data_IF_744296977678
#
_entry.id   IF_744296977678
#
_cell.length_a   1.000
_cell.length_b   1.000
_cell.length_c   1.000
_cell.angle_alpha   90.00
_cell.angle_beta   90.00
_cell.angle_gamma   90.00
#
_symmetry.space_group_name_H-M   'P 1'
#
loop_
_entity.id
_entity.type
_entity.pdbx_description
1 polymer ?
#
# COMPACT_ATOMS: atom_id res chain seq x y z
N UNK A 1 -46.96 23.42 -11.38
CA UNK A 1 -45.77 23.08 -11.07
C UNK A 1 -44.50 22.51 -11.59
N UNK A 2 -43.57 23.34 -11.82
CA UNK A 2 -42.20 22.86 -11.98
C UNK A 2 -41.74 21.53 -11.91
N UNK A 3 -42.14 20.49 -12.70
CA UNK A 3 -41.50 19.04 -12.49
C UNK A 3 -39.89 19.19 -12.12
N UNK A 4 -39.61 19.10 -10.96
CA UNK A 4 -38.27 18.52 -9.62
C UNK A 4 -37.85 17.45 -10.65
N UNK A 5 -38.51 16.56 -11.29
CA UNK A 5 -38.04 15.03 -11.66
C UNK A 5 -37.16 14.99 -12.28
N UNK A 6 -36.92 15.73 -13.45
CA UNK A 6 -35.47 16.46 -14.14
C UNK A 6 -34.50 15.97 -13.52
N UNK A 7 -34.17 17.52 -12.80
CA UNK A 7 -33.36 18.01 -11.70
C UNK A 7 -33.10 16.72 -10.61
N UNK A 8 -33.50 16.10 -10.01
CA UNK A 8 -33.57 14.71 -9.79
C UNK A 8 -32.66 13.68 -10.66
N UNK A 9 -33.18 13.39 -11.41
CA UNK A 9 -33.15 12.71 -12.48
C UNK A 9 -31.46 12.33 -12.90
N UNK A 10 -31.11 13.77 -13.17
CA UNK A 10 -30.13 14.40 -13.75
C UNK A 10 -28.90 14.35 -12.88
N UNK A 11 -29.20 14.69 -11.59
CA UNK A 11 -28.66 14.49 -10.07
C UNK A 11 -27.84 13.09 -10.07
N UNK A 12 -29.04 12.02 -10.08
CA UNK A 12 -28.51 10.34 -10.25
C UNK A 12 -27.59 10.19 -11.40
N UNK A 13 -28.09 10.61 -12.34
CA UNK A 13 -27.05 10.45 -13.53
C UNK A 13 -25.97 10.86 -13.52
N UNK A 14 -25.42 11.97 -12.77
CA UNK A 14 -24.56 12.77 -12.47
C UNK A 14 -23.75 11.99 -11.38
N UNK A 15 -24.36 11.18 -10.28
CA UNK A 15 -23.50 10.83 -9.05
C UNK A 15 -22.92 9.18 -9.59
N UNK A 16 -24.21 8.47 -10.96
CA UNK A 16 -23.22 7.18 -11.69
C UNK A 16 -22.38 7.52 -12.53
N UNK A 17 -21.52 8.41 -12.69
CA UNK A 17 -20.93 8.80 -13.47
C UNK A 17 -19.39 9.12 -12.69
N UNK A 18 -19.88 9.45 -11.55
CA UNK A 18 -18.55 9.82 -10.71
C UNK A 18 -18.32 8.62 -10.10
N UNK A 19 -18.65 7.75 -9.53
CA UNK A 19 -18.77 6.41 -9.12
C UNK A 19 -17.40 5.60 -9.04
N UNK A 20 -16.71 5.58 -10.80
CA UNK A 20 -16.07 4.56 -11.25
C UNK A 20 -14.05 5.13 -10.46
N UNK A 21 -14.11 5.99 -9.72
CA UNK A 21 -12.94 6.59 -9.37
C UNK A 21 -13.01 5.95 -7.44
N UNK A 22 -13.31 5.51 -7.08
CA UNK A 22 -13.39 4.71 -5.73
C UNK A 22 -12.24 2.94 -5.87
N UNK A 23 -11.59 3.21 -6.22
CA UNK A 23 -10.61 2.37 -6.12
C UNK A 23 -10.11 2.36 -4.90
N UNK A 24 -10.36 1.51 -3.68
CA UNK A 24 -9.71 1.07 -2.60
C UNK A 24 -8.05 0.31 -3.00
N UNK A 25 -7.01 0.87 -3.69
CA UNK A 25 -6.05 -0.07 -3.96
C UNK A 25 -5.68 -0.52 -2.80
N UNK A 26 -6.06 -2.02 -2.73
CA UNK A 26 -5.16 -2.92 -1.99
C UNK A 26 -3.90 -3.09 -1.57
N UNK A 27 -3.35 -3.42 -0.84
CA UNK A 27 -1.99 -3.62 -0.91
C UNK A 27 -1.90 -4.30 0.37
N UNK A 28 -0.92 -4.61 0.97
CA UNK A 28 -0.50 -5.70 1.69
C UNK A 28 1.03 -5.78 1.77
N UNK A 29 1.70 -5.80 2.92
CA UNK A 29 2.79 -6.09 3.60
C UNK A 29 3.27 -7.35 4.38
N UNK A 30 4.17 -7.96 3.52
CA UNK A 30 4.33 -9.80 4.04
C UNK A 30 5.85 -9.56 4.75
N UNK A 31 6.43 -9.82 5.91
CA UNK A 31 7.43 -9.91 6.53
C UNK A 31 7.62 -11.46 7.38
N UNK A 32 8.63 -11.70 7.74
CA UNK A 32 8.73 -13.26 8.92
C UNK A 32 8.32 -12.10 10.08
N UNK A 33 7.84 -12.80 11.20
CA UNK A 33 6.88 -12.68 12.02
C UNK A 33 8.52 -12.43 13.05
N UNK A 34 9.53 -12.99 13.01
CA UNK A 34 10.78 -13.44 13.77
C UNK A 34 12.14 -13.03 12.83
N UNK A 35 13.03 -11.46 13.41
CA UNK A 35 14.20 -11.80 12.96
C UNK A 35 14.73 -12.45 13.51
N UNK A 36 16.32 -12.89 12.66
CA UNK A 36 17.36 -13.30 13.12
C UNK A 36 18.11 -12.43 13.05
N UNK A 37 18.94 -11.90 14.53
CA UNK A 37 20.14 -11.08 14.50
C UNK A 37 20.99 -11.37 13.32
N UNK A 38 21.74 -10.35 13.10
CA UNK A 38 22.78 -10.15 11.87
C UNK A 38 22.26 -11.14 10.30
N UNK A 39 20.98 -11.66 10.60
CA UNK A 39 20.14 -11.68 9.08
C UNK A 39 19.70 -10.56 8.77
N UNK A 40 19.61 -10.61 7.18
CA UNK A 40 18.47 -9.98 6.15
C UNK A 40 17.48 -10.47 6.64
N UNK A 41 16.46 -9.52 7.04
CA UNK A 41 14.77 -9.74 7.13
C UNK A 41 14.50 -8.79 5.44
N UNK A 42 13.55 -9.89 4.82
CA UNK A 42 12.70 -9.71 3.48
C UNK A 42 11.40 -9.06 3.83
N UNK A 43 10.93 -8.18 3.38
CA UNK A 43 9.63 -7.14 3.40
C UNK A 43 9.19 -6.67 1.90
N UNK A 44 8.28 -7.97 1.71
CA UNK A 44 7.82 -7.76 0.32
C UNK A 44 6.37 -7.05 0.43
N UNK A 45 5.94 -6.32 -0.76
CA UNK A 45 5.00 -5.49 -0.77
C UNK A 45 4.15 -5.64 -2.09
N UNK A 46 3.06 -6.16 -1.60
CA UNK A 46 2.01 -6.85 -2.92
C UNK A 46 0.86 -6.14 -2.95
N UNK A 47 0.37 -5.64 -4.58
CA UNK A 47 -1.11 -5.11 -4.60
C UNK A 47 -2.09 -6.18 -5.48
N UNK A 48 -3.49 -5.63 -5.04
CA UNK A 48 -4.68 -6.60 -5.37
C UNK A 48 -4.95 -6.91 -4.24
N UNK A 49 -5.94 -8.21 -4.32
CA UNK A 49 -7.16 -8.41 -3.18
C UNK A 49 -6.34 -9.82 -2.48
N UNK A 50 -6.19 -9.02 -0.95
CA UNK A 50 -5.28 -10.18 -0.40
C UNK A 50 -6.20 -11.29 -0.16
N UNK A 51 -7.78 -11.44 0.45
CA UNK A 51 -8.53 -12.15 0.59
C UNK A 51 -8.34 -13.36 -0.22
N UNK A 52 -8.51 -13.21 -1.40
CA UNK A 52 -8.33 -13.96 -2.90
C UNK A 52 -7.01 -14.58 -2.88
N UNK A 53 -5.79 -13.56 -2.71
CA UNK A 53 -4.70 -13.99 -3.41
C UNK A 53 -4.06 -13.67 -4.62
N UNK A 54 -4.94 -13.23 -5.23
CA UNK A 54 -4.94 -11.86 -6.64
C UNK A 54 -3.78 -10.95 -6.31
N UNK A 55 -2.85 -11.54 -7.46
CA UNK A 55 -1.62 -10.31 -6.80
C UNK A 55 -1.39 -9.71 -8.28
N UNK A 56 -1.49 -8.17 -8.02
CA UNK A 56 -1.61 -7.65 -9.61
C UNK A 56 -0.04 -7.41 -9.71
N UNK A 57 0.28 -7.22 -11.55
CA UNK A 57 1.35 -7.36 -11.80
C UNK A 57 1.75 -5.56 -11.60
N UNK A 58 2.74 -5.52 -10.75
CA UNK A 58 3.14 -4.31 -10.76
C UNK A 58 3.62 -3.15 -11.40
N UNK A 59 4.43 -3.72 -12.76
CA UNK A 59 4.58 -2.65 -13.68
C UNK A 59 3.35 -2.38 -14.64
N UNK A 60 2.21 -2.97 -14.49
CA UNK A 60 0.98 -2.50 -15.43
C UNK A 60 -0.08 -1.54 -14.36
N UNK A 61 0.01 -1.88 -13.58
CA UNK A 61 -1.37 -1.09 -12.99
C UNK A 61 -1.18 0.08 -11.51
N UNK A 62 0.82 -0.24 -11.23
CA UNK A 62 1.04 0.35 -10.32
C UNK A 62 2.34 0.95 -10.61
N UNK A 63 2.78 1.45 -12.48
CA UNK A 63 3.61 2.19 -12.78
C UNK A 63 3.73 3.80 -11.91
N UNK A 64 2.63 4.51 -11.72
CA UNK A 64 2.31 5.51 -11.31
C UNK A 64 2.90 5.96 -9.54
N UNK A 65 2.57 4.72 -9.00
CA UNK A 65 3.49 4.33 -7.73
C UNK A 65 4.51 3.90 -7.33
N UNK A 66 5.67 4.06 -8.71
CA UNK A 66 7.40 4.29 -8.62
C UNK A 66 7.78 5.27 -7.32
N UNK A 67 7.18 6.46 -6.90
CA UNK A 67 7.31 6.96 -5.93
C UNK A 67 6.81 6.94 -4.68
N UNK A 68 6.34 5.61 -4.01
CA UNK A 68 6.43 5.06 -2.80
C UNK A 68 8.18 5.77 -1.58
N UNK A 69 7.13 5.95 -0.29
CA UNK A 69 8.60 5.44 0.65
C UNK A 69 8.15 4.67 1.53
N UNK A 70 8.46 3.62 1.86
CA UNK A 70 8.53 2.37 2.42
C UNK A 70 9.34 2.92 3.49
N UNK A 71 8.82 2.87 5.02
CA UNK A 71 9.04 3.14 6.06
C UNK A 71 8.78 2.35 7.32
N UNK A 72 10.11 1.53 7.97
CA UNK A 72 10.14 1.13 8.87
C UNK A 72 10.38 1.72 10.24
N UNK A 73 8.96 1.64 10.98
CA UNK A 73 8.83 2.33 12.30
C UNK A 73 9.58 1.37 13.53
N UNK A 74 10.79 1.50 13.89
CA UNK A 74 11.51 0.51 14.79
C UNK A 74 10.46 0.36 16.42
N UNK A 75 10.97 -0.34 17.05
CA UNK A 75 10.21 -0.35 18.66
C UNK A 75 9.99 1.43 19.51
N UNK A 76 11.14 1.88 19.08
CA UNK A 76 12.16 2.66 19.78
C UNK A 76 11.58 4.13 19.00
N UNK A 77 10.73 3.98 18.12
CA UNK A 77 9.95 5.01 17.22
C UNK A 77 10.49 6.03 16.21
N UNK A 78 12.05 4.99 16.09
CA UNK A 78 12.70 5.74 14.63
C UNK A 78 11.87 5.06 13.38
N UNK A 79 11.92 6.45 12.51
CA UNK A 79 11.94 6.03 11.33
C UNK A 79 13.12 5.71 10.60
N UNK A 80 13.10 4.80 9.39
CA UNK A 80 13.93 3.74 8.73
C UNK A 80 13.00 4.03 7.39
N UNK A 81 13.85 4.84 6.36
CA UNK A 81 13.61 4.60 4.98
C UNK A 81 14.03 3.52 4.45
N UNK A 82 13.30 2.55 3.39
CA UNK A 82 14.00 1.19 3.27
C UNK A 82 13.76 1.69 1.94
N UNK A 83 14.71 0.91 1.24
CA UNK A 83 14.66 1.02 -0.64
C UNK A 83 14.33 -0.12 -0.88
N UNK A 84 13.06 -0.02 -1.75
CA UNK A 84 11.99 -1.02 -2.17
C UNK A 84 12.51 -1.35 -3.47
N UNK A 85 12.66 -2.29 -4.47
CA UNK A 85 13.02 -2.92 -6.09
C UNK A 85 12.00 -3.61 -6.56
N UNK A 86 11.31 -2.69 -7.65
CA UNK A 86 10.36 -3.22 -8.43
C UNK A 86 10.55 -4.93 -8.57
N UNK A 87 9.92 -5.91 -8.39
CA UNK A 87 10.16 -6.99 -9.17
C UNK A 87 8.56 -7.42 -9.88
N UNK A 88 7.98 -8.72 -10.57
CA UNK A 88 7.09 -8.67 -11.57
C UNK A 88 5.86 -8.23 -10.76
N UNK A 89 5.61 -8.85 -9.66
CA UNK A 89 4.72 -8.72 -9.15
C UNK A 89 4.45 -7.93 -7.11
N UNK A 90 5.52 -7.49 -6.89
CA UNK A 90 5.97 -6.74 -5.91
C UNK A 90 7.08 -6.00 -5.75
N UNK A 91 7.15 -5.25 -4.90
CA UNK A 91 7.86 -4.55 -4.59
C UNK A 91 8.74 -5.19 -3.17
N UNK A 92 9.97 -5.15 -2.83
CA UNK A 92 11.00 -5.87 -2.40
C UNK A 92 12.05 -5.32 -1.55
N UNK A 93 11.62 -5.62 -0.35
CA UNK A 93 12.80 -4.39 0.36
C UNK A 93 13.71 -5.55 1.42
N UNK A 94 14.94 -4.91 1.86
CA UNK A 94 15.69 -5.55 3.03
C UNK A 94 16.09 -4.82 4.04
N UNK A 95 15.99 -5.44 5.38
CA UNK A 95 16.47 -4.23 6.46
C UNK A 95 17.52 -5.52 7.32
N UNK A 96 18.32 -5.19 7.91
CA UNK A 96 19.30 -6.03 8.67
C UNK A 96 18.60 -5.92 9.93
N UNK A 97 18.49 -7.31 10.76
CA UNK A 97 18.14 -7.08 11.98
C UNK A 97 19.08 -6.88 13.30
N UNK A 98 19.27 -5.56 13.58
CA UNK A 98 20.38 -5.29 14.92
C UNK A 98 20.23 -6.00 16.12
N UNK A 99 18.69 -6.17 16.64
CA UNK A 99 18.38 -6.80 17.91
C UNK A 99 17.27 -8.01 17.79
N UNK A 100 17.28 -8.77 18.41
CA UNK A 100 16.11 -9.98 18.19
C UNK A 100 14.76 -8.91 18.66
N UNK A 101 14.09 -8.82 17.53
CA UNK A 101 12.60 -7.96 17.87
C UNK A 101 11.81 -8.84 18.03
N UNK A 102 11.30 -9.34 19.08
CA UNK A 102 9.81 -9.94 19.50
C UNK A 102 8.47 -9.30 19.58
N UNK A 103 8.98 -8.06 19.63
CA UNK A 103 7.78 -6.94 19.81
C UNK A 103 6.99 -6.91 17.87
N UNK A 104 5.86 -6.34 17.84
CA UNK A 104 5.15 -6.40 16.70
C UNK A 104 5.95 -4.90 15.74
N UNK A 105 6.71 -4.91 14.44
CA UNK A 105 7.27 -3.82 13.47
C UNK A 105 6.26 -3.28 13.13
N UNK A 106 6.10 -2.08 12.94
CA UNK A 106 4.99 -1.31 11.67
C UNK A 106 5.72 -0.68 10.85
N UNK A 107 5.04 -0.89 9.79
CA UNK A 107 5.14 -0.80 8.40
C UNK A 107 4.23 0.59 7.76
N UNK A 108 4.79 1.80 6.85
CA UNK A 108 3.91 3.23 6.87
C UNK A 108 4.57 2.85 5.35
N UNK A 109 3.59 3.10 4.13
CA UNK A 109 3.91 3.57 3.01
C UNK A 109 3.36 5.01 3.28
N UNK A 110 3.72 5.21 2.24
CA UNK A 110 3.91 7.00 2.20
C UNK A 110 3.67 6.93 0.73
N UNK A 111 2.51 7.73 -0.14
CA UNK A 111 2.17 8.27 -1.39
C UNK A 111 3.73 9.55 -1.56
N UNK A 112 3.85 9.82 -3.36
CA UNK A 112 4.54 10.85 -2.98
C UNK A 112 4.44 12.45 -2.83
N UNK A 113 2.73 12.23 -2.27
CA UNK A 113 2.49 13.56 -1.92
C UNK A 113 2.78 13.81 0.01
N UNK A 114 3.74 12.59 0.68
CA UNK A 114 3.70 12.08 2.10
C UNK A 114 2.24 11.56 2.47
N UNK A 115 1.35 11.14 1.70
CA UNK A 115 -0.19 10.50 2.92
C UNK A 115 0.18 9.15 2.90
N UNK A 116 -0.23 8.75 3.73
CA UNK A 116 -0.25 7.42 4.04
C UNK A 116 -1.27 6.96 3.56
N UNK A 117 -0.74 5.41 2.92
CA UNK A 117 -1.98 4.83 1.84
C UNK A 117 -2.81 3.99 2.85
N UNK A 118 -2.24 3.57 4.12
CA UNK A 118 -3.10 2.68 4.88
C UNK A 118 -3.02 3.00 6.52
#
# INVERSE_FOLDING_TARGET
>A
MKSNTFKKLSFILLMLVVSPTLFAHALWIETKAIGTKGKLQTIDVYFGEFSEKDIEKTAKWFSDIKDFSLILITPSKKEIKLTATALENKYQAFFMIKLVIVAPVVFALYDGNQEKLY
#
